data_IF_070029809660
#
_entry.id   IF_070029809660
#
_cell.length_a   1.000
_cell.length_b   1.000
_cell.length_c   1.000
_cell.angle_alpha   90.00
_cell.angle_beta   90.00
_cell.angle_gamma   90.00
#
_symmetry.space_group_name_H-M   'P 1'
#
loop_
_entity.id
_entity.type
_entity.pdbx_description
1 polymer ?
#
# COMPACT_ATOMS: atom_id res chain seq x y z
N UNK A 1 -2.19 19.08 9.74
CA UNK A 1 -3.25 18.89 8.70
C UNK A 1 -3.38 17.52 8.57
N UNK A 2 -3.80 17.05 7.90
CA UNK A 2 -3.88 15.29 7.59
C UNK A 2 -4.64 15.47 6.02
N UNK A 3 -3.62 14.67 4.91
CA UNK A 3 -4.29 14.26 3.56
C UNK A 3 -4.48 13.30 3.02
N UNK A 4 -5.50 12.87 2.44
CA UNK A 4 -5.69 11.59 2.05
C UNK A 4 -6.29 11.53 0.73
N UNK A 5 -5.13 10.42 -0.01
CA UNK A 5 -5.82 10.31 -1.59
C UNK A 5 -5.79 8.71 -1.48
N UNK A 6 -6.55 8.62 -2.63
CA UNK A 6 -7.72 7.26 -3.19
C UNK A 6 -6.73 7.66 -4.41
N UNK A 7 -6.13 6.47 -5.21
CA UNK A 7 -5.47 6.49 -6.41
C UNK A 7 -6.29 4.84 -6.59
N UNK A 8 -6.97 4.84 -8.04
CA UNK A 8 -7.20 3.79 -9.15
C UNK A 8 -6.28 3.95 -9.44
N UNK A 9 -6.28 2.41 -9.65
CA UNK A 9 -4.76 2.17 -10.81
C UNK A 9 -5.63 1.16 -12.57
N UNK A 10 -5.43 1.68 -13.37
CA UNK A 10 -5.83 0.57 -14.33
C UNK A 10 -6.70 -0.61 -14.57
N UNK A 11 -6.29 -1.38 -13.84
CA UNK A 11 -6.06 -2.77 -13.18
C UNK A 11 -7.35 -3.07 -12.59
N UNK A 12 -7.83 -1.79 -11.85
CA UNK A 12 -8.95 -2.07 -10.95
C UNK A 12 -8.74 -2.15 -9.49
N UNK A 13 -7.71 -1.79 -9.35
CA UNK A 13 -6.83 -1.93 -7.86
C UNK A 13 -6.76 -0.36 -7.40
N UNK A 14 -6.72 -0.53 -5.97
CA UNK A 14 -6.70 0.87 -5.20
C UNK A 14 -5.46 1.19 -4.40
N UNK A 15 -5.03 2.27 -4.12
CA UNK A 15 -4.03 3.14 -3.31
C UNK A 15 -4.80 4.41 -2.79
N UNK A 16 -4.40 3.80 -1.20
CA UNK A 16 -5.16 4.80 -0.16
C UNK A 16 -3.61 5.22 0.50
N UNK A 17 -3.24 6.51 0.29
CA UNK A 17 -2.64 7.36 0.82
C UNK A 17 -2.64 8.31 1.97
N UNK A 18 -2.39 8.05 3.60
CA UNK A 18 -2.41 8.95 4.71
C UNK A 18 -1.38 9.75 4.75
N UNK A 19 -1.49 10.71 4.69
CA UNK A 19 -0.10 11.80 5.45
C UNK A 19 -0.49 12.53 6.27
N UNK A 20 0.13 12.33 7.72
CA UNK A 20 0.23 12.59 8.85
C UNK A 20 0.99 13.83 8.89
N UNK A 21 0.52 15.37 9.26
CA UNK A 21 1.48 16.46 9.20
C UNK A 21 2.12 16.56 10.71
N UNK A 22 1.96 15.98 11.78
CA UNK A 22 2.66 16.23 13.26
C UNK A 22 3.45 14.96 13.13
N UNK A 23 3.49 13.67 13.20
CA UNK A 23 4.53 12.49 12.65
C UNK A 23 4.93 12.61 11.29
N UNK A 24 5.89 13.01 10.87
CA UNK A 24 6.35 12.68 9.17
C UNK A 24 6.53 10.92 9.20
N UNK A 25 5.72 11.16 8.01
CA UNK A 25 5.10 9.89 7.26
C UNK A 25 4.05 9.80 6.56
N UNK A 26 4.47 9.01 5.28
CA UNK A 26 2.84 8.64 4.24
C UNK A 26 2.89 7.25 4.98
N UNK A 27 1.76 6.52 5.07
CA UNK A 27 1.10 5.47 5.01
C UNK A 27 0.44 5.22 3.97
N UNK A 28 0.83 3.81 3.48
CA UNK A 28 -0.09 3.36 2.14
C UNK A 28 -0.91 2.67 3.01
N UNK A 29 -1.68 2.38 2.22
CA UNK A 29 -2.61 0.78 1.66
C UNK A 29 -3.07 0.57 0.94
N UNK A 30 -2.86 -0.72 0.19
CA UNK A 30 -3.07 -1.06 -1.02
C UNK A 30 -3.95 -2.15 -1.23
N UNK A 31 -5.11 -1.88 -2.05
CA UNK A 31 -6.56 -2.77 -2.23
C UNK A 31 -7.42 -2.33 -0.69
N UNK A 32 -7.21 -0.91 -0.89
CA UNK A 32 -8.48 -0.56 0.41
C UNK A 32 -9.86 -1.20 -0.14
N UNK A 33 -10.42 -1.82 1.31
CA UNK A 33 -11.86 -1.49 1.08
C UNK A 33 -12.55 -0.79 1.27
N UNK A 34 -13.86 -1.06 0.89
CA UNK A 34 -14.71 -0.11 0.80
C UNK A 34 -15.29 0.94 2.51
N UNK A 35 -15.28 0.16 3.27
CA UNK A 35 -15.27 0.71 4.70
C UNK A 35 -13.70 1.52 5.12
N UNK A 36 -12.62 1.05 4.33
CA UNK A 36 -11.46 1.72 4.60
C UNK A 36 -11.07 3.11 3.52
N UNK A 37 -11.83 3.21 2.72
CA UNK A 37 -12.37 4.25 1.92
C UNK A 37 -12.57 5.32 2.66
N UNK A 38 -14.32 5.05 3.53
CA UNK A 38 -15.31 5.27 4.15
C UNK A 38 -14.84 5.97 5.44
N UNK A 39 -13.78 5.13 6.27
CA UNK A 39 -13.05 6.47 7.26
C UNK A 39 -12.15 7.05 6.89
N UNK A 40 -11.53 6.75 5.61
CA UNK A 40 -10.59 7.85 5.28
C UNK A 40 -11.41 8.72 5.20
N UNK A 41 -12.79 8.99 4.43
CA UNK A 41 -13.61 10.24 4.39
C UNK A 41 -14.19 10.97 5.25
N UNK A 42 -14.47 10.22 6.53
CA UNK A 42 -14.75 10.52 7.65
C UNK A 42 -13.78 11.27 8.37
N UNK A 43 -12.61 10.78 7.76
CA UNK A 43 -11.57 11.85 8.70
C UNK A 43 -11.01 10.77 10.22
N UNK A 44 -11.33 9.82 10.03
CA UNK A 44 -11.16 9.04 11.18
C UNK A 44 -10.03 7.67 10.98
N UNK A 45 -8.75 9.49 10.30
CA UNK A 45 -7.50 8.73 10.00
C UNK A 45 -6.49 7.90 11.27
N UNK A 46 -6.72 8.23 12.05
CA UNK A 46 -6.25 7.37 13.21
C UNK A 46 -6.62 5.60 13.50
N UNK A 47 -7.94 5.52 13.20
CA UNK A 47 -8.14 4.10 13.05
C UNK A 47 -7.14 2.93 11.62
N UNK A 48 -6.91 3.97 10.87
CA UNK A 48 -6.51 3.38 9.37
C UNK A 48 -4.88 3.78 9.65
N UNK A 49 -4.34 4.46 10.55
CA UNK A 49 -3.00 4.32 10.91
C UNK A 49 -2.44 3.43 11.41
N UNK A 50 -3.40 3.04 12.34
CA UNK A 50 -3.10 1.85 13.16
C UNK A 50 -3.42 0.06 12.80
N UNK A 51 -3.84 -0.10 11.73
CA UNK A 51 -4.36 -0.91 11.01
C UNK A 51 -2.84 -1.39 10.43
N UNK A 52 -2.54 -2.79 11.02
CA UNK A 52 -1.86 -3.54 10.49
C UNK A 52 -1.48 -3.75 9.28
N UNK A 53 -2.90 -3.45 8.57
CA UNK A 53 -2.24 -3.20 7.00
C UNK A 53 -1.68 -1.61 5.85
N UNK A 54 -0.93 -1.11 7.04
CA UNK A 54 -0.49 0.55 6.82
C UNK A 54 0.68 0.30 6.71
N UNK A 55 1.04 -0.02 5.45
CA UNK A 55 3.02 0.57 5.17
C UNK A 55 2.81 1.79 5.22
N UNK A 56 4.33 2.11 6.76
CA UNK A 56 4.81 3.47 7.14
C UNK A 56 6.33 3.97 5.97
N UNK A 57 5.82 4.48 4.91
CA UNK A 57 7.10 5.02 4.00
C UNK A 57 8.24 5.71 5.02
N UNK A 58 7.88 6.23 6.21
CA UNK A 58 8.56 6.97 6.96
C UNK A 58 10.18 6.52 7.40
N UNK A 59 10.04 4.56 7.23
CA UNK A 59 11.02 3.73 7.70
C UNK A 59 12.02 3.44 6.37
N UNK A 60 11.89 4.50 5.15
CA UNK A 60 12.60 3.67 3.67
C UNK A 60 13.79 4.51 3.66
N UNK A 61 14.04 5.21 4.89
CA UNK A 61 15.91 6.22 5.07
C UNK A 61 17.02 5.26 4.74
N UNK A 62 16.77 4.07 4.07
CA UNK A 62 18.02 3.42 4.20
C UNK A 62 18.27 2.12 3.34
N UNK A 63 16.95 1.74 2.35
CA UNK A 63 16.71 0.61 1.59
C UNK A 63 15.62 0.79 0.35
N UNK A 64 15.45 1.31 -0.46
CA UNK A 64 14.23 1.63 -1.28
C UNK A 64 14.41 -0.01 -2.13
N UNK A 65 13.21 -0.95 -1.41
CA UNK A 65 13.16 -1.76 -1.49
C UNK A 65 11.95 -1.84 -2.80
N UNK A 66 12.06 -1.92 -4.06
CA UNK A 66 11.46 -1.44 -5.14
C UNK A 66 10.65 -3.13 -4.79
N UNK A 67 9.06 -2.52 -4.78
CA UNK A 67 8.25 -3.61 -4.45
C UNK A 67 7.70 -4.23 -5.87
N UNK A 68 8.36 -3.89 -6.86
CA UNK A 68 8.01 -4.38 -8.42
C UNK A 68 8.97 -6.00 -8.51
N UNK A 69 9.57 -6.28 -7.86
CA UNK A 69 10.38 -7.57 -7.82
C UNK A 69 9.55 -8.64 -7.62
N UNK A 70 8.10 -8.65 -7.14
CA UNK A 70 6.85 -9.87 -7.28
C UNK A 70 6.94 -10.67 -7.99
N UNK A 71 7.38 -10.99 -8.34
CA UNK A 71 6.79 -12.36 -9.66
C UNK A 71 7.35 -12.16 -10.96
N UNK A 72 8.25 -12.46 -11.05
CA UNK A 72 8.69 -13.34 -12.32
C UNK A 72 7.88 -14.80 -11.92
N UNK A 73 6.72 -15.49 -12.78
CA UNK A 73 6.67 -17.10 -12.94
C UNK A 73 7.46 -17.64 -12.63
N UNK A 74 7.93 -18.38 -12.04
CA UNK A 74 8.63 -19.35 -12.15
C UNK A 74 8.41 -20.33 -12.87
N UNK A 75 8.15 -20.25 -14.86
CA UNK A 75 8.23 -21.05 -15.71
C UNK A 75 8.68 -22.59 -15.23
N UNK A 76 7.97 -23.42 -14.03
CA UNK A 76 7.89 -24.92 -14.19
C UNK A 76 7.83 -25.58 -15.62
N UNK A 77 8.98 -25.98 -16.00
CA UNK A 77 8.91 -26.24 -17.26
C UNK A 77 9.97 -27.49 -16.99
N UNK A 78 9.02 -28.79 -16.60
CA UNK A 78 10.00 -30.06 -16.71
C UNK A 78 9.50 -30.80 -18.44
N UNK A 79 10.42 -31.24 -18.92
CA UNK A 79 10.21 -32.54 -20.08
C UNK A 79 11.81 -33.10 -20.18
N UNK A 80 12.19 -34.17 -20.34
CA UNK A 80 12.83 -34.76 -19.92
C UNK A 80 14.91 -35.28 -20.72
N UNK A 81 15.51 -36.04 -20.01
CA UNK A 81 16.91 -35.69 -20.87
C UNK A 81 16.03 -37.59 -21.24
N UNK A 82 17.28 -38.05 -22.16
CA UNK A 82 16.48 -39.14 -23.66
C UNK A 82 17.11 -40.59 -22.83
#
# INVERSE_FOLDING_TARGET
MVAVVVVRLGDGRRVLGIERTYRDGLGILFDPTDDEVEIARSGDLWQLWNSDRVVSLSSLDGETRSFLDIGEPETSGGDPEP
#
